data_IF_121439683995
#
_entry.id   IF_121439683995
#
_cell.length_a   1.000
_cell.length_b   1.000
_cell.length_c   1.000
_cell.angle_alpha   90.00
_cell.angle_beta   90.00
_cell.angle_gamma   90.00
#
_symmetry.space_group_name_H-M   'P 1'
#
loop_
_entity.id
_entity.type
_entity.pdbx_description
1 polymer ?
#
# COMPACT_ATOMS: atom_id res chain seq x y z
N UNK A 1 -2.16 29.30 10.90
CA UNK A 1 -2.93 28.31 10.26
C UNK A 1 -3.29 27.31 11.42
N UNK A 2 -4.90 27.24 10.75
CA UNK A 2 -5.73 25.92 11.96
C UNK A 2 -5.28 24.69 11.74
N UNK A 3 -4.13 23.94 12.35
CA UNK A 3 -3.84 22.73 12.45
C UNK A 3 -5.23 21.91 12.17
N UNK A 4 -5.52 21.87 10.94
CA UNK A 4 -6.56 20.55 10.24
C UNK A 4 -5.71 19.37 10.86
N UNK A 5 -6.70 19.07 12.02
CA UNK A 5 -6.27 17.18 12.51
C UNK A 5 -6.37 16.28 11.16
N UNK A 6 -5.23 16.08 10.54
CA UNK A 6 -5.07 15.30 9.58
C UNK A 6 -5.71 13.44 9.83
N UNK A 7 -7.32 13.48 9.41
CA UNK A 7 -7.25 12.24 9.71
C UNK A 7 -6.22 11.37 10.08
N UNK A 8 -5.57 10.35 10.88
CA UNK A 8 -4.66 9.40 10.43
C UNK A 8 -4.98 8.68 9.27
N UNK A 9 -3.93 8.56 8.42
CA UNK A 9 -4.01 7.38 7.13
C UNK A 9 -4.36 6.14 7.80
N UNK A 10 -4.77 5.30 7.46
CA UNK A 10 -4.84 4.22 8.32
C UNK A 10 -4.53 2.78 6.99
N UNK A 11 -4.82 3.11 6.17
CA UNK A 11 -4.92 2.16 4.65
C UNK A 11 -4.43 2.85 3.22
N UNK A 12 -3.69 1.93 3.06
CA UNK A 12 -3.57 2.32 1.53
C UNK A 12 -3.89 0.82 0.85
N UNK A 13 -5.22 0.77 -0.33
CA UNK A 13 -5.44 0.02 -0.91
C UNK A 13 -5.19 0.24 -2.12
N UNK A 14 -4.23 -0.89 -3.40
CA UNK A 14 -4.12 -0.97 -4.60
C UNK A 14 -4.80 -2.15 -4.88
N UNK A 15 -5.76 -1.72 -5.73
CA UNK A 15 -6.85 -2.09 -6.95
C UNK A 15 -5.28 -2.68 -7.87
N UNK A 16 -6.31 -4.07 -7.95
CA UNK A 16 -5.08 -4.97 -8.50
C UNK A 16 -6.13 -5.76 -9.64
N UNK A 17 -6.05 -5.87 -10.92
CA UNK A 17 -7.08 -6.42 -11.57
C UNK A 17 -6.17 -7.55 -12.77
N UNK A 18 -6.54 -8.63 -13.62
CA UNK A 18 -6.55 -9.17 -14.34
C UNK A 18 -5.46 -7.97 -15.44
N UNK A 19 -4.68 -9.63 -16.21
CA UNK A 19 -3.36 -8.48 -16.76
C UNK A 19 -3.00 -7.26 -16.63
N UNK A 20 -2.52 -7.01 -15.13
CA UNK A 20 -1.63 -5.95 -14.60
C UNK A 20 -0.32 -6.64 -14.62
N UNK A 21 0.83 -5.31 -14.89
CA UNK A 21 2.03 -5.80 -14.39
C UNK A 21 2.27 -6.33 -12.97
N UNK A 22 2.64 -7.19 -12.51
CA UNK A 22 3.54 -7.28 -11.23
C UNK A 22 4.16 -6.69 -10.76
N UNK A 23 5.24 -6.21 -11.39
CA UNK A 23 5.82 -5.12 -11.14
C UNK A 23 5.84 -3.93 -10.76
N UNK A 24 4.95 -3.44 -11.14
CA UNK A 24 4.10 -2.00 -10.81
C UNK A 24 3.28 -1.93 -9.61
N UNK A 25 2.55 -3.30 -9.25
CA UNK A 25 1.71 -3.66 -8.31
C UNK A 25 2.70 -3.61 -7.23
N UNK A 26 3.50 -4.32 -7.16
CA UNK A 26 4.51 -4.59 -6.41
C UNK A 26 5.50 -3.70 -5.63
N UNK A 27 6.44 -2.76 -6.70
CA UNK A 27 6.87 -1.16 -6.28
C UNK A 27 5.67 -0.81 -5.93
N UNK A 28 4.67 -0.49 -6.42
CA UNK A 28 3.72 0.65 -5.26
C UNK A 28 3.53 0.38 -3.99
N UNK A 29 3.47 -1.04 -3.87
CA UNK A 29 3.63 -1.88 -2.56
C UNK A 29 4.34 -1.79 -1.34
N UNK A 30 5.99 -1.82 -2.17
CA UNK A 30 7.05 -1.43 -1.41
C UNK A 30 7.01 0.04 -1.17
N UNK A 31 7.29 0.52 -2.12
CA UNK A 31 7.03 2.38 -1.53
C UNK A 31 6.14 2.77 -0.37
N UNK A 32 4.91 2.74 -0.51
CA UNK A 32 3.90 2.50 0.62
C UNK A 32 4.39 2.09 1.62
N UNK A 33 4.67 1.24 1.88
CA UNK A 33 5.32 0.12 3.08
C UNK A 33 6.28 1.16 3.23
N UNK A 34 8.27 1.20 2.74
CA UNK A 34 8.22 2.38 3.14
C UNK A 34 8.53 3.64 3.70
N UNK A 35 7.15 4.40 3.00
CA UNK A 35 6.87 5.19 3.18
C UNK A 35 6.07 5.63 4.90
N UNK A 36 5.70 4.20 5.28
CA UNK A 36 4.33 4.08 6.22
C UNK A 36 5.52 3.93 7.67
N UNK A 37 6.72 3.30 7.13
CA UNK A 37 7.93 3.07 8.14
C UNK A 37 9.23 4.44 8.37
N UNK A 38 9.04 5.23 6.94
CA UNK A 38 9.53 6.29 7.26
C UNK A 38 8.75 7.43 8.31
N UNK A 39 7.28 7.39 8.10
CA UNK A 39 6.46 8.51 8.72
C UNK A 39 6.34 7.97 10.26
N UNK A 40 6.37 6.39 10.43
CA UNK A 40 6.06 6.10 12.21
C UNK A 40 7.86 6.92 12.49
N UNK A 41 8.75 6.71 11.98
CA UNK A 41 10.07 6.97 12.21
C UNK A 41 10.12 8.43 12.79
N UNK A 42 9.44 9.45 12.21
CA UNK A 42 9.37 11.17 12.19
C UNK A 42 8.33 10.78 13.63
N UNK A 43 7.54 10.01 13.39
CA UNK A 43 6.56 10.32 14.61
C UNK A 43 7.15 9.83 15.64
N UNK A 44 8.33 9.25 15.90
CA UNK A 44 9.32 8.96 17.26
C UNK A 44 8.83 7.31 17.31
N UNK A 45 7.87 7.10 16.52
CA UNK A 45 7.00 5.50 16.77
C UNK A 45 7.66 4.20 16.35
N UNK A 46 8.95 4.91 15.98
CA UNK A 46 10.42 3.73 15.45
C UNK A 46 9.79 3.35 13.83
N UNK A 47 10.11 2.04 13.69
CA UNK A 47 10.73 1.48 12.16
C UNK A 47 9.19 0.12 12.56
N UNK A 48 7.68 0.72 12.94
CA UNK A 48 7.11 0.30 12.81
C UNK A 48 6.06 0.76 11.74
N UNK A 49 5.32 0.30 10.55
CA UNK A 49 4.14 0.50 9.71
C UNK A 49 3.13 1.82 10.50
N UNK A 50 3.18 3.21 9.96
CA UNK A 50 2.23 4.06 10.78
C UNK A 50 1.03 3.90 10.26
N UNK A 51 0.79 3.25 8.91
CA UNK A 51 -0.37 2.39 7.84
C UNK A 51 -0.17 1.34 7.28
N UNK A 52 -1.58 0.26 7.00
CA UNK A 52 -1.31 -0.85 6.04
C UNK A 52 -1.17 0.02 4.72
N UNK A 53 -0.33 -1.39 3.90
CA UNK A 53 -0.90 -1.56 2.16
C UNK A 53 -1.02 -3.03 2.34
N UNK A 54 -2.47 -2.82 1.34
CA UNK A 54 -3.12 -4.14 1.02
C UNK A 54 -3.43 -4.00 -0.70
N UNK A 55 -3.28 -5.29 -0.81
CA UNK A 55 -3.30 -5.03 -2.65
C UNK A 55 -4.70 -5.90 -2.60
N UNK A 56 -5.65 -5.53 -3.14
CA UNK A 56 -7.03 -5.74 -3.31
C UNK A 56 -7.51 -6.43 -4.54
N UNK A 57 -8.75 -7.13 -4.69
CA UNK A 57 -9.11 -7.55 -6.49
C UNK A 57 -10.95 -6.61 -6.35
N UNK A 58 -11.37 -6.45 -7.15
CA UNK A 58 -13.00 -6.33 -7.37
C UNK A 58 -13.73 -6.72 -6.98
N UNK A 59 -13.49 -8.20 -6.86
CA UNK A 59 -13.69 -9.61 -5.87
C UNK A 59 -13.81 -10.04 -4.83
N UNK A 60 -12.68 -10.34 -4.46
CA UNK A 60 -11.90 -10.57 -3.29
C UNK A 60 -11.14 -11.83 -3.95
N UNK A 61 -11.29 -12.46 -5.44
CA UNK A 61 -10.48 -13.40 -5.62
C UNK A 61 -9.09 -13.04 -6.14
N UNK A 62 -8.16 -14.17 -6.05
CA UNK A 62 -6.64 -13.60 -6.88
C UNK A 62 -6.69 -13.29 -7.98
N UNK A 63 -5.69 -12.35 -8.35
CA UNK A 63 -5.08 -11.73 -9.80
C UNK A 63 -4.22 -12.32 -10.59
N UNK A 64 -4.14 -12.71 -11.88
CA UNK A 64 -3.28 -12.91 -12.32
C UNK A 64 -2.24 -11.86 -13.40
N UNK A 65 -1.29 -11.64 -13.35
CA UNK A 65 -0.85 -10.50 -14.10
C UNK A 65 -0.62 -11.03 -15.70
N UNK A 66 -0.23 -10.16 -16.43
CA UNK A 66 0.23 -9.90 -17.64
C UNK A 66 1.70 -11.58 -17.65
N UNK A 67 2.11 -11.89 -16.58
CA UNK A 67 2.92 -12.75 -16.54
C UNK A 67 2.72 -13.92 -16.08
N UNK A 68 1.10 -14.34 -15.98
CA UNK A 68 0.62 -15.22 -15.27
C UNK A 68 1.18 -15.73 -14.08
N UNK A 69 1.48 -14.66 -13.49
CA UNK A 69 1.93 -14.70 -11.56
C UNK A 69 0.84 -14.10 -10.77
N UNK A 70 0.15 -14.65 -9.55
CA UNK A 70 -0.73 -14.87 -9.03
C UNK A 70 -0.63 -13.85 -7.91
N UNK A 71 -1.24 -12.74 -7.37
CA UNK A 71 -1.51 -12.16 -6.47
C UNK A 71 -2.67 -11.94 -5.31
#
# INVERSE_FOLDING_TARGET
MPIQHATLLRRVSILTTDKMFASTVMQAKDFFHLASLRYSKQLGQGLIPAFETRLVSPDGLPVSSFSDVTL
#
